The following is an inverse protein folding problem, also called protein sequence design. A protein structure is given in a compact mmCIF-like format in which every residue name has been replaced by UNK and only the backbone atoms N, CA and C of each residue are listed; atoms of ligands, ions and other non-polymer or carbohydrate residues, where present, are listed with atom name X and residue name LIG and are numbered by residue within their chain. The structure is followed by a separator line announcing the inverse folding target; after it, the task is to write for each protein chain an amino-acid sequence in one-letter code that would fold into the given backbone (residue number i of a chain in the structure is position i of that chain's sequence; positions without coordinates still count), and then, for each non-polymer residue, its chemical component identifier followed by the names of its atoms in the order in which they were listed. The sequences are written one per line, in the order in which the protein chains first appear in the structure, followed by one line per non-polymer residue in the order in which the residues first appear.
data_IF_094814693995
#
_entry.id   IF_094814693995
#
_cell.length_a   1.000
_cell.length_b   1.000
_cell.length_c   1.000
_cell.angle_alpha   90.00
_cell.angle_beta   90.00
_cell.angle_gamma   90.00
#
_symmetry.space_group_name_H-M   'P 1'
#
loop_
_entity.id
_entity.type
_entity.pdbx_description
1 polymer ?
#
# COMPACT_ATOMS: atom_id res chain seq x y z
N UNK A 1 -74.26 -17.78 -14.40
CA UNK A 1 -73.21 -17.67 -13.01
C UNK A 1 -71.37 -16.94 -13.41
N UNK A 2 -71.13 -17.22 -14.79
CA UNK A 2 -69.48 -16.66 -14.87
C UNK A 2 -69.48 -15.39 -15.12
N UNK A 3 -70.35 -14.63 -15.55
CA UNK A 3 -70.28 -13.02 -15.47
C UNK A 3 -70.56 -12.34 -14.15
N UNK A 4 -70.25 -12.85 -13.27
CA UNK A 4 -70.37 -12.05 -11.97
C UNK A 4 -68.71 -11.91 -11.32
N UNK A 5 -68.51 -13.40 -11.79
CA UNK A 5 -67.11 -13.22 -11.41
C UNK A 5 -66.03 -12.37 -12.71
N UNK A 6 -66.53 -12.88 -13.68
CA UNK A 6 -65.82 -11.94 -15.10
C UNK A 6 -65.59 -9.96 -14.32
N UNK A 7 -66.98 -9.24 -13.98
CA UNK A 7 -67.04 -8.36 -13.40
C UNK A 7 -66.27 -7.86 -12.51
N UNK A 8 -66.29 -9.32 -11.06
CA UNK A 8 -65.64 -8.79 -10.02
C UNK A 8 -64.55 -8.63 -10.39
N UNK A 9 -63.54 -9.20 -10.88
CA UNK A 9 -62.13 -9.50 -11.39
C UNK A 9 -61.64 -8.15 -12.16
N UNK A 10 -62.53 -7.79 -13.49
CA UNK A 10 -62.35 -6.18 -14.02
C UNK A 10 -62.60 -5.27 -12.97
N UNK A 11 -63.41 -5.54 -11.80
CA UNK A 11 -63.50 -4.10 -10.83
C UNK A 11 -62.15 -4.17 -9.40
N UNK A 12 -61.54 -5.59 -9.17
CA UNK A 12 -60.11 -5.67 -8.79
C UNK A 12 -59.31 -5.15 -9.83
N UNK A 13 -59.27 -5.44 -11.05
CA UNK A 13 -58.06 -4.62 -11.87
C UNK A 13 -58.16 -3.29 -11.78
N UNK A 14 -59.47 -2.92 -12.14
CA UNK A 14 -59.75 -1.36 -12.24
C UNK A 14 -59.47 -0.42 -10.99
N UNK A 15 -59.42 -0.95 -9.96
CA UNK A 15 -58.46 -0.70 -8.22
C UNK A 15 -57.34 -0.49 -8.67
N UNK A 16 -56.55 -2.38 -9.12
CA UNK A 16 -55.29 -1.99 -9.30
C UNK A 16 -54.06 -1.21 -10.03
N UNK A 17 -54.88 -0.58 -11.40
CA UNK A 17 -54.72 0.12 -11.82
C UNK A 17 -54.56 1.66 -11.51
N UNK A 18 -56.23 2.02 -10.64
CA UNK A 18 -55.91 3.32 -10.00
C UNK A 18 -54.97 3.32 -8.95
N UNK A 19 -54.45 2.52 -8.08
CA UNK A 19 -53.86 2.53 -6.77
C UNK A 19 -52.16 2.55 -8.15
N UNK A 20 -51.65 2.18 -8.87
CA UNK A 20 -50.31 2.30 -9.46
C UNK A 20 -50.47 3.19 -10.48
N UNK A 21 -51.65 4.13 -10.73
CA UNK A 21 -52.31 5.67 -11.14
C UNK A 21 -51.92 6.82 -10.41
N UNK A 22 -51.83 6.38 -9.26
CA UNK A 22 -51.98 7.25 -7.58
C UNK A 22 -50.32 7.16 -7.21
N UNK A 23 -49.69 6.45 -6.89
CA UNK A 23 -48.50 6.80 -7.12
C UNK A 23 -47.45 6.77 -8.22
N UNK A 24 -48.04 6.63 -9.82
CA UNK A 24 -47.03 7.43 -10.37
C UNK A 24 -47.28 9.00 -10.93
N UNK A 25 -48.27 8.79 -10.20
CA UNK A 25 -49.07 10.38 -10.24
C UNK A 25 -47.90 11.25 -8.92
N UNK A 26 -47.83 10.82 -7.58
CA UNK A 26 -46.86 10.88 -6.81
C UNK A 26 -45.38 10.81 -7.17
N UNK A 27 -45.03 9.56 -7.93
CA UNK A 27 -43.85 9.93 -8.41
C UNK A 27 -43.38 10.99 -9.70
N UNK A 28 -44.57 11.82 -10.37
CA UNK A 28 -44.25 12.38 -11.14
C UNK A 28 -44.23 13.52 -10.04
N UNK A 29 -44.98 14.17 -9.48
CA UNK A 29 -44.63 14.93 -8.52
C UNK A 29 -43.51 15.66 -8.09
N UNK A 30 -42.59 14.13 -7.33
CA UNK A 30 -41.59 14.30 -6.82
C UNK A 30 -40.62 14.78 -8.09
N UNK A 31 -40.67 13.99 -9.34
CA UNK A 31 -39.70 14.38 -10.32
C UNK A 31 -39.73 16.10 -10.51
N UNK A 32 -41.10 16.38 -11.08
CA UNK A 32 -41.43 17.85 -11.07
C UNK A 32 -40.88 19.22 -10.20
N UNK A 33 -40.71 18.30 -8.83
CA UNK A 33 -40.10 19.15 -7.78
C UNK A 33 -38.16 18.61 -7.85
N UNK A 34 -38.09 18.35 -8.27
CA UNK A 34 -36.71 18.02 -9.03
C UNK A 34 -36.12 18.55 -9.69
N UNK A 35 -36.82 18.71 -11.16
CA UNK A 35 -36.69 19.82 -12.73
C UNK A 35 -36.51 21.20 -11.91
N UNK A 36 -36.71 21.38 -10.91
CA UNK A 36 -35.48 22.71 -10.75
C UNK A 36 -34.36 22.33 -10.04
N UNK A 37 -33.51 22.61 -11.21
CA UNK A 37 -31.70 21.94 -10.89
C UNK A 37 -31.59 22.76 -9.27
N UNK A 38 -31.85 24.26 -9.22
CA UNK A 38 -31.52 24.59 -8.15
C UNK A 38 -32.22 23.80 -6.54
N UNK A 39 -32.89 23.19 -6.70
CA UNK A 39 -33.95 22.55 -5.52
C UNK A 39 -32.80 20.62 -5.17
N UNK A 40 -32.80 20.38 -6.46
CA UNK A 40 -31.96 19.13 -6.86
C UNK A 40 -30.82 19.38 -5.99
N UNK A 41 -30.25 20.56 -7.21
CA UNK A 41 -28.35 20.26 -6.48
C UNK A 41 -28.59 21.22 -4.48
N UNK A 42 -28.81 21.51 -4.00
CA UNK A 42 -29.58 21.60 -2.70
C UNK A 42 -29.51 20.53 -2.10
N UNK A 43 -30.71 19.97 -2.66
CA UNK A 43 -30.59 18.51 -1.62
C UNK A 43 -29.33 17.45 -1.96
N UNK A 44 -29.33 17.77 -2.90
CA UNK A 44 -27.26 16.76 -3.02
C UNK A 44 -26.65 17.00 -2.05
N UNK A 45 -26.35 18.48 -2.49
CA UNK A 45 -25.51 19.24 -0.94
C UNK A 45 -25.47 19.15 0.18
N UNK A 46 -27.31 18.96 0.53
CA UNK A 46 -27.40 18.08 2.27
C UNK A 46 -27.20 16.24 2.33
N UNK A 47 -27.23 16.12 1.04
CA UNK A 47 -27.09 14.95 1.47
C UNK A 47 -25.61 14.88 1.23
N UNK A 48 -24.84 15.07 0.92
CA UNK A 48 -23.61 14.75 0.96
C UNK A 48 -22.78 15.58 1.82
N UNK A 49 -23.59 16.79 2.65
CA UNK A 49 -22.77 17.33 3.94
C UNK A 49 -23.43 16.15 5.20
N UNK A 50 -24.58 15.24 5.14
CA UNK A 50 -25.16 14.59 6.38
C UNK A 50 -24.11 13.89 6.00
N UNK A 51 -23.91 12.68 4.89
CA UNK A 51 -23.19 11.62 4.64
C UNK A 51 -21.42 11.65 5.14
N UNK A 52 -20.93 13.23 5.26
CA UNK A 52 -19.63 13.58 5.23
C UNK A 52 -19.86 13.60 7.02
N UNK A 53 -20.84 13.73 7.74
CA UNK A 53 -20.78 14.19 8.99
C UNK A 53 -21.35 12.80 9.61
N UNK A 54 -21.94 12.07 9.08
CA UNK A 54 -21.91 10.57 9.16
C UNK A 54 -20.68 9.83 9.09
N UNK A 55 -19.95 9.82 8.22
CA UNK A 55 -18.55 9.49 8.03
C UNK A 55 -17.60 9.60 8.99
N UNK A 56 -17.57 11.37 9.41
CA UNK A 56 -16.38 11.92 9.95
C UNK A 56 -17.25 11.17 11.50
N UNK A 57 -17.85 11.20 12.13
CA UNK A 57 -18.24 10.65 13.58
C UNK A 57 -18.29 8.78 13.64
N UNK A 58 -18.28 8.20 12.46
CA UNK A 58 -17.87 6.93 12.32
C UNK A 58 -16.13 6.66 12.63
N UNK A 59 -15.55 7.53 11.75
CA UNK A 59 -14.34 7.87 11.84
C UNK A 59 -13.57 8.22 13.29
N UNK A 60 -14.18 9.02 13.61
CA UNK A 60 -13.79 9.34 15.25
C UNK A 60 -13.85 8.47 16.45
N UNK A 61 -15.35 7.77 16.10
CA UNK A 61 -15.69 6.46 16.35
C UNK A 61 -14.17 5.35 16.87
N UNK A 62 -14.15 5.33 15.33
CA UNK A 62 -12.68 4.02 15.46
C UNK A 62 -11.90 4.53 15.79
N UNK A 63 -11.22 5.78 15.91
CA UNK A 63 -10.04 6.15 16.23
C UNK A 63 -10.06 5.95 17.89
N UNK A 64 -11.11 6.81 18.72
CA UNK A 64 -11.36 6.52 20.04
C UNK A 64 -11.25 5.23 20.59
N UNK A 65 -12.30 3.87 19.73
CA UNK A 65 -11.38 2.41 20.24
C UNK A 65 -10.07 1.84 19.55
N UNK A 66 -9.54 2.86 18.61
CA UNK A 66 -7.76 2.56 18.58
C UNK A 66 -7.40 2.58 19.77
N UNK A 67 -7.68 3.74 19.55
CA UNK A 67 -6.61 4.36 20.78
C UNK A 67 -6.78 4.28 22.26
N UNK A 68 -8.22 3.10 22.83
CA UNK A 68 -8.40 2.66 23.81
C UNK A 68 -7.42 1.20 23.31
N UNK A 69 -7.74 0.61 22.63
CA UNK A 69 -6.86 -0.88 22.44
C UNK A 69 -4.93 -0.65 22.48
N UNK A 70 -4.81 0.67 21.87
CA UNK A 70 -3.42 0.83 22.20
C UNK A 70 -3.01 1.01 23.77
N UNK A 71 -3.38 2.05 24.14
CA UNK A 71 -3.46 2.18 25.75
C UNK A 71 -3.54 1.29 26.23
N UNK A 72 -4.57 0.13 26.07
CA UNK A 72 -4.38 -1.47 26.55
C UNK A 72 -3.14 -2.52 26.20
N UNK A 73 -2.66 -1.89 24.95
CA UNK A 73 -1.23 -2.83 24.40
C UNK A 73 -0.28 -2.50 25.32
N UNK A 74 -0.03 -1.06 25.20
CA UNK A 74 0.79 -0.29 25.88
C UNK A 74 0.66 -0.66 27.73
N UNK A 75 -0.40 -0.84 28.66
CA UNK A 75 0.15 -1.12 29.58
C UNK A 75 0.08 -2.78 29.73
N UNK A 76 -0.44 -3.59 28.67
CA UNK A 76 0.35 -5.05 29.02
C UNK A 76 1.67 -5.11 29.04
N UNK A 77 2.39 -4.51 28.09
CA UNK A 77 3.73 -3.94 27.62
C UNK A 77 4.31 -4.16 28.73
N UNK A 78 3.88 -3.02 29.42
CA UNK A 78 4.58 -2.55 30.52
C UNK A 78 4.64 -3.66 32.11
N UNK A 79 3.17 -4.04 32.03
CA UNK A 79 3.45 -5.03 32.95
C UNK A 79 4.35 -6.28 32.20
N UNK A 80 4.48 -6.94 31.89
CA UNK A 80 5.14 -7.80 31.11
C UNK A 80 6.64 -7.31 31.30
N UNK A 81 7.14 -6.22 31.48
CA UNK A 81 8.33 -5.60 31.38
C UNK A 81 8.18 -5.73 32.97
N UNK A 82 7.59 -5.32 33.98
CA UNK A 82 7.74 -5.32 35.46
C UNK A 82 7.98 -6.67 35.89
N UNK A 83 6.80 -7.58 35.18
CA UNK A 83 7.13 -8.91 35.72
C UNK A 83 8.24 -9.95 35.49
N UNK A 84 8.93 -9.29 34.16
CA UNK A 84 10.28 -9.96 33.75
C UNK A 84 11.28 -9.14 34.06
N UNK A 85 11.26 -7.97 35.03
CA UNK A 85 12.26 -7.57 35.99
C UNK A 85 12.33 -7.92 37.10
N UNK A 86 10.89 -8.89 37.78
CA UNK A 86 10.96 -9.13 39.25
C UNK A 86 11.37 -10.74 38.76
N UNK A 87 10.92 -11.05 37.85
CA UNK A 87 11.92 -12.46 37.43
C UNK A 87 13.22 -12.49 37.49
N UNK A 88 13.75 -11.24 36.60
CA UNK A 88 14.91 -11.40 36.54
C UNK A 88 16.13 -10.89 38.09
N UNK A 89 15.42 -10.65 39.13
CA UNK A 89 15.67 -10.28 40.24
C UNK A 89 15.76 -11.65 41.37
N UNK A 90 14.57 -12.26 40.86
CA UNK A 90 14.34 -13.83 41.76
C UNK A 90 15.51 -14.24 40.84
N UNK A 91 15.57 -14.78 40.01
CA UNK A 91 17.26 -15.60 39.40
C UNK A 91 18.18 -14.76 40.02
N UNK A 92 18.74 -13.76 40.25
CA UNK A 92 19.98 -13.18 40.78
C UNK A 92 19.99 -13.53 42.04
N UNK A 93 18.76 -13.32 43.57
CA UNK A 93 18.67 -14.10 44.50
C UNK A 93 19.34 -15.29 44.67
N UNK A 94 18.52 -15.93 43.77
CA UNK A 94 18.95 -17.43 43.40
C UNK A 94 20.21 -18.12 43.03
N UNK A 95 20.50 -17.16 42.17
CA UNK A 95 22.33 -17.65 42.05
C UNK A 95 23.07 -17.00 43.00
N UNK A 96 23.06 -16.17 43.61
CA UNK A 96 23.89 -15.48 44.77
C UNK A 96 23.41 -16.38 46.21
N UNK A 97 22.23 -16.88 46.66
CA UNK A 97 22.42 -17.97 47.07
C UNK A 97 23.16 -19.16 47.18
N UNK A 98 23.04 -19.78 45.74
CA UNK A 98 23.29 -21.05 45.23
C UNK A 98 25.41 -20.49 45.56
N UNK A 99 25.58 -19.68 45.21
CA UNK A 99 27.10 -18.82 45.20
C UNK A 99 27.79 -18.98 46.94
N UNK A 100 26.52 -18.34 47.73
CA UNK A 100 26.34 -18.47 49.28
C UNK A 100 26.70 -20.05 49.47
N UNK A 101 25.97 -20.94 49.10
CA UNK A 101 25.86 -22.81 49.30
C UNK A 101 27.16 -23.15 49.24
N UNK A 102 28.10 -22.76 47.81
CA UNK A 102 28.99 -23.62 47.79
C UNK A 102 30.07 -23.65 48.82
N UNK A 103 30.98 -24.52 49.45
CA UNK A 103 31.93 -24.13 50.40
C UNK A 103 33.15 -23.21 49.46
N UNK A 104 33.79 -22.56 50.02
CA UNK A 104 35.00 -21.99 49.46
C UNK A 104 36.10 -22.77 49.14
N UNK A 105 35.96 -23.77 47.64
CA UNK A 105 37.48 -24.61 47.36
C UNK A 105 38.98 -23.86 48.32
N UNK A 106 39.26 -24.67 48.92
CA UNK A 106 41.09 -24.48 49.66
C UNK A 106 41.69 -24.78 48.51
N UNK A 107 42.47 -23.91 47.72
CA UNK A 107 43.16 -24.21 47.30
C UNK A 107 43.92 -23.60 45.95
N UNK A 108 44.82 -22.58 46.09
CA UNK A 108 45.60 -21.84 44.75
C UNK A 108 46.67 -21.09 45.86
N UNK A 109 47.91 -21.64 45.68
CA UNK A 109 49.27 -21.39 46.79
C UNK A 109 49.71 -19.96 46.37
N UNK A 110 50.35 -18.96 47.16
CA UNK A 110 50.83 -17.91 46.79
C UNK A 110 51.95 -18.06 45.78
N UNK A 111 52.41 -17.54 45.06
CA UNK A 111 53.87 -17.03 44.59
C UNK A 111 54.33 -16.10 44.43
N UNK A 112 55.94 -15.76 45.02
CA UNK A 112 56.23 -14.37 45.91
C UNK A 112 56.91 -13.73 45.04
N UNK A 113 56.64 -12.32 45.29
CA UNK A 113 57.24 -11.54 45.02
C UNK A 113 58.50 -10.82 43.62
N UNK A 114 58.38 -9.62 43.46
CA UNK A 114 58.83 -9.13 42.60
C UNK A 114 59.10 -7.28 42.91
N UNK A 115 59.27 -6.45 43.57
CA UNK A 115 58.97 -4.99 44.13
C UNK A 115 60.28 -3.69 43.52
N UNK A 116 59.66 -3.28 42.44
CA UNK A 116 60.39 -1.75 42.17
C UNK A 116 59.68 -0.75 41.30
N UNK A 117 59.63 0.40 41.44
CA UNK A 117 59.42 1.58 40.51
C UNK A 117 57.83 1.60 41.12
N UNK A 118 57.61 3.31 42.19
CA UNK A 118 57.76 4.40 42.28
C UNK A 118 57.12 5.48 41.33
N UNK A 119 56.72 6.36 42.49
CA UNK A 119 55.71 7.66 41.17
C UNK A 119 54.31 7.12 40.43
N UNK A 120 53.26 7.86 40.95
CA UNK A 120 53.01 8.75 42.23
C UNK A 120 51.60 9.60 41.64
N UNK A 121 50.95 9.47 42.87
CA UNK A 121 49.80 10.96 42.91
C UNK A 121 49.16 11.22 41.93
N UNK A 122 48.06 11.27 42.12
CA UNK A 122 46.60 12.10 41.65
C UNK A 122 46.06 12.53 40.58
N UNK A 123 45.32 12.48 39.88
CA UNK A 123 44.07 13.21 40.43
C UNK A 123 42.65 12.75 39.27
N UNK A 124 41.81 13.41 40.32
CA UNK A 124 40.04 13.11 39.79
C UNK A 124 39.62 11.94 38.90
N UNK A 125 38.25 12.40 39.18
CA UNK A 125 37.15 11.32 37.91
C UNK A 125 36.29 12.30 37.33
N UNK A 126 35.91 11.60 35.74
CA UNK A 126 35.13 12.18 34.98
C UNK A 126 33.90 10.90 34.79
N UNK A 127 32.84 10.89 34.56
CA UNK A 127 31.64 10.06 34.09
C UNK A 127 31.29 9.76 32.59
N UNK A 128 31.40 9.07 31.93
CA UNK A 128 30.36 8.19 31.07
C UNK A 128 31.26 6.83 30.72
N UNK A 129 30.03 6.49 29.63
CA UNK A 129 29.48 4.92 29.35
C UNK A 129 30.26 5.46 27.27
N UNK A 130 30.26 4.11 26.95
CA UNK A 130 29.19 3.42 26.74
C UNK A 130 30.09 2.04 25.75
N UNK A 131 29.14 1.31 25.60
CA UNK A 131 29.12 -0.17 24.90
C UNK A 131 30.38 -1.10 25.04
N UNK A 132 30.15 -2.53 25.01
CA UNK A 132 30.71 -3.49 24.33
C UNK A 132 29.69 -4.28 23.25
N UNK A 133 30.27 -4.73 21.99
CA UNK A 133 29.57 -4.93 21.10
C UNK A 133 29.27 -6.20 21.05
N UNK A 134 28.55 -6.96 19.97
CA UNK A 134 27.59 -8.01 19.90
C UNK A 134 28.48 -9.43 19.94
N UNK A 135 28.27 -10.43 20.00
CA UNK A 135 28.25 -11.18 18.97
C UNK A 135 27.06 -12.38 18.58
N UNK A 136 26.79 -11.95 17.69
CA UNK A 136 26.44 -13.62 16.93
C UNK A 136 24.78 -14.73 17.57
N UNK A 137 23.88 -14.03 16.77
CA UNK A 137 22.55 -15.19 17.04
C UNK A 137 22.87 -16.50 16.18
N UNK A 138 22.35 -17.32 16.78
CA UNK A 138 22.47 -19.10 16.22
C UNK A 138 21.10 -19.30 16.59
N UNK A 139 20.15 -19.34 15.64
CA UNK A 139 19.10 -20.12 15.86
C UNK A 139 19.06 -21.36 16.38
N UNK A 140 17.87 -21.89 17.60
CA UNK A 140 16.95 -22.98 17.12
C UNK A 140 15.23 -22.78 16.72
N UNK A 141 14.86 -22.98 15.66
CA UNK A 141 13.68 -22.98 15.92
C UNK A 141 12.49 -24.01 16.55
N UNK A 142 11.68 -23.81 17.28
CA UNK A 142 10.84 -24.43 17.85
C UNK A 142 9.44 -25.35 16.93
N UNK A 143 8.68 -26.79 17.26
CA UNK A 143 7.91 -26.87 15.96
C UNK A 143 6.55 -26.50 16.14
N UNK A 144 5.63 -26.54 15.81
CA UNK A 144 4.64 -26.26 15.39
C UNK A 144 3.68 -27.39 16.00
N UNK A 145 3.20 -27.97 17.10
CA UNK A 145 2.55 -28.47 17.85
C UNK A 145 0.63 -28.63 17.64
N UNK A 146 0.30 -29.74 17.19
CA UNK A 146 -1.35 -29.51 16.63
C UNK A 146 -1.99 -29.68 17.79
N UNK A 147 -2.87 -28.39 17.71
CA UNK A 147 -4.21 -28.64 18.80
C UNK A 147 -5.15 -28.15 17.63
N UNK A 148 -6.17 -29.06 18.07
CA UNK A 148 -7.27 -29.02 17.44
C UNK A 148 -8.55 -28.29 18.46
N UNK A 149 -9.25 -27.35 17.69
CA UNK A 149 -10.12 -26.95 18.00
C UNK A 149 -11.30 -27.24 17.54
N UNK A 150 -12.43 -27.95 18.19
CA UNK A 150 -13.91 -28.30 17.88
C UNK A 150 -15.01 -27.06 17.73
N UNK A 151 -15.24 -27.08 16.52
CA UNK A 151 -16.79 -26.72 16.40
C UNK A 151 -18.12 -27.30 16.73
N UNK A 152 -19.02 -26.93 17.39
CA UNK A 152 -20.42 -27.67 17.44
C UNK A 152 -21.16 -27.16 16.34
N UNK A 153 -21.46 -27.73 15.05
CA UNK A 153 -22.41 -27.49 14.29
C UNK A 153 -23.56 -27.36 14.76
N UNK A 154 -24.75 -26.41 14.02
CA UNK A 154 -26.05 -26.80 13.89
C UNK A 154 -26.94 -26.56 12.70
N UNK A 155 -27.77 -27.62 12.40
CA UNK A 155 -28.56 -26.82 11.53
C UNK A 155 -28.69 -27.13 9.73
N UNK A 156 -28.28 -28.00 9.13
CA UNK A 156 -28.16 -28.59 7.87
C UNK A 156 -29.73 -28.87 7.98
N UNK A 157 -30.59 -28.03 7.56
CA UNK A 157 -32.12 -28.78 7.02
C UNK A 157 -31.77 -27.34 5.06
N UNK A 158 -32.40 -27.76 4.65
CA UNK A 158 -32.18 -27.27 2.83
C UNK A 158 -33.21 -27.78 2.17
N UNK A 159 -34.46 -27.07 1.43
CA UNK A 159 -35.78 -27.76 0.93
C UNK A 159 -35.11 -26.88 -0.85
N UNK A 160 -35.53 -27.69 -1.75
CA UNK A 160 -35.49 -26.75 -3.12
C UNK A 160 -36.09 -26.15 -3.62
N UNK A 161 -36.42 -24.77 -4.33
CA UNK A 161 -37.02 -24.86 -5.49
C UNK A 161 -36.53 -23.64 -6.70
N UNK A 162 -36.42 -24.51 -7.90
CA UNK A 162 -35.71 -23.75 -8.49
C UNK A 162 -36.84 -22.61 -9.21
N UNK A 163 -36.68 -21.29 -9.78
CA UNK A 163 -37.08 -20.88 -10.83
C UNK A 163 -36.12 -19.81 -11.19
N UNK A 164 -36.55 -18.70 -12.42
CA UNK A 164 -35.17 -18.71 -13.53
C UNK A 164 -35.47 -17.35 -13.86
N UNK A 165 -34.08 -16.57 -14.66
CA UNK A 165 -34.01 -15.50 -15.17
C UNK A 165 -34.37 -14.19 -14.49
N UNK A 166 -33.50 -12.85 -15.18
CA UNK A 166 -32.46 -13.05 -16.16
C UNK A 166 -31.51 -12.57 -14.93
N UNK A 167 -30.04 -12.89 -15.80
CA UNK A 167 -28.84 -12.58 -15.55
C UNK A 167 -28.98 -11.56 -17.02
N UNK A 168 -28.77 -10.55 -17.16
CA UNK A 168 -27.91 -10.49 -18.30
C UNK A 168 -26.60 -10.33 -18.43
N UNK A 169 -26.46 -10.98 -19.80
CA UNK A 169 -25.07 -11.02 -20.31
C UNK A 169 -24.73 -10.28 -20.64
N UNK A 170 -23.69 -9.64 -20.12
CA UNK A 170 -22.87 -8.58 -20.68
C UNK A 170 -21.82 -9.30 -21.39
N UNK A 171 -21.97 -8.33 -22.89
CA UNK A 171 -20.77 -8.82 -23.72
C UNK A 171 -19.40 -9.23 -23.43
N UNK A 172 -19.42 -10.96 -24.13
CA UNK A 172 -18.16 -11.10 -24.56
C UNK A 172 -16.97 -10.57 -24.89
N UNK A 173 -17.30 -9.82 -25.94
CA UNK A 173 -16.40 -8.68 -26.72
C UNK A 173 -15.39 -8.15 -25.89
N UNK A 174 -15.87 -7.37 -24.79
CA UNK A 174 -14.78 -6.45 -23.62
C UNK A 174 -13.84 -7.46 -22.77
N UNK A 175 -13.76 -8.98 -23.06
CA UNK A 175 -12.78 -9.90 -22.60
C UNK A 175 -11.83 -9.87 -23.82
N UNK A 176 -12.27 -10.05 -24.98
CA UNK A 176 -11.24 -9.73 -25.98
C UNK A 176 -10.24 -8.86 -26.35
N UNK A 177 -11.10 -7.88 -26.51
CA UNK A 177 -10.08 -6.42 -26.31
C UNK A 177 -8.50 -6.43 -25.07
N UNK A 178 -9.15 -6.70 -23.82
CA UNK A 178 -8.56 -7.19 -22.69
C UNK A 178 -7.21 -8.42 -22.85
N UNK A 179 -8.07 -9.42 -23.44
CA UNK A 179 -6.75 -10.58 -23.98
C UNK A 179 -5.60 -9.68 -24.91
N UNK A 180 -6.10 -9.49 -25.82
CA UNK A 180 -5.33 -8.97 -26.95
C UNK A 180 -4.45 -7.67 -26.35
N UNK A 181 -4.66 -6.84 -25.58
CA UNK A 181 -4.15 -5.67 -24.84
C UNK A 181 -3.15 -6.21 -23.84
N UNK A 182 -3.62 -7.19 -23.39
CA UNK A 182 -2.47 -8.03 -22.52
C UNK A 182 -1.32 -8.81 -23.24
N UNK A 183 -1.77 -9.56 -24.48
CA UNK A 183 -0.68 -9.80 -25.01
C UNK A 183 0.24 -8.56 -25.79
N UNK A 184 -0.85 -7.62 -26.27
CA UNK A 184 0.70 -6.91 -26.78
C UNK A 184 1.83 -6.08 -26.13
N UNK A 185 0.92 -6.10 -24.26
CA UNK A 185 1.89 -5.62 -23.43
C UNK A 185 3.47 -6.46 -23.18
N UNK A 186 2.71 -8.07 -23.37
CA UNK A 186 3.35 -8.98 -22.90
C UNK A 186 4.76 -8.94 -24.03
N UNK A 187 4.45 -8.74 -25.19
CA UNK A 187 5.30 -8.92 -26.14
C UNK A 187 6.30 -7.65 -26.10
N UNK A 188 5.80 -6.59 -25.98
CA UNK A 188 6.29 -5.46 -26.09
C UNK A 188 7.79 -5.46 -24.85
N UNK A 189 7.23 -6.05 -23.69
CA UNK A 189 7.85 -5.74 -22.67
C UNK A 189 9.22 -6.66 -23.08
N UNK A 190 8.56 -8.17 -23.64
CA UNK A 190 9.73 -9.53 -23.55
C UNK A 190 10.58 -8.55 -24.93
N UNK A 191 10.13 -8.36 -25.82
CA UNK A 191 11.14 -6.95 -27.00
C UNK A 191 12.37 -6.10 -26.36
N UNK A 192 11.50 -5.37 -25.33
CA UNK A 192 12.43 -4.23 -24.52
C UNK A 192 13.17 -5.21 -23.61
N UNK A 193 12.97 -6.22 -22.57
CA UNK A 193 14.06 -7.26 -22.21
C UNK A 193 15.37 -8.04 -23.12
N UNK A 194 14.84 -8.23 -24.30
CA UNK A 194 15.96 -8.51 -25.42
C UNK A 194 17.18 -7.78 -25.58
N UNK A 195 18.32 -8.37 -24.81
CA UNK A 195 19.61 -7.38 -25.03
C UNK A 195 19.50 -7.79 -27.23
N UNK A 196 19.77 -6.43 -27.07
CA UNK A 196 19.78 -5.93 -28.30
C UNK A 196 21.14 -6.74 -29.55
N UNK A 197 20.93 -7.52 -30.33
CA UNK A 197 22.05 -8.21 -30.66
C UNK A 197 23.31 -7.60 -30.96
N UNK A 198 24.51 -7.44 -30.78
CA UNK A 198 25.36 -6.41 -31.39
C UNK A 198 25.82 -6.33 -32.69
N UNK A 199 26.09 -4.87 -33.14
CA UNK A 199 26.26 -4.93 -34.42
C UNK A 199 27.52 -5.34 -34.82
N UNK A 200 27.23 -6.69 -35.88
CA UNK A 200 28.36 -7.17 -36.80
C UNK A 200 28.31 -5.98 -37.49
N UNK A 201 29.86 -5.33 -38.01
CA UNK A 201 29.99 -4.33 -38.82
C UNK A 201 30.56 -5.08 -40.18
N UNK A 202 29.83 -5.87 -41.01
CA UNK A 202 29.91 -6.54 -42.38
C UNK A 202 29.21 -6.46 -43.32
N UNK A 203 29.50 -6.02 -44.80
CA UNK A 203 28.79 -6.34 -45.79
C UNK A 203 27.36 -5.54 -46.47
N UNK A 204 27.37 -4.18 -46.97
CA UNK A 204 26.67 -3.53 -48.03
C UNK A 204 25.37 -2.99 -47.86
N UNK A 205 25.40 -1.66 -47.75
CA UNK A 205 23.92 -0.66 -48.52
C UNK A 205 23.04 -0.82 -49.43
N UNK A 206 21.97 -1.77 -48.92
CA UNK A 206 21.08 -1.91 -50.24
C UNK A 206 19.65 -1.64 -49.94
N UNK A 207 18.79 -0.82 -50.63
CA UNK A 207 17.39 -0.20 -49.45
C UNK A 207 17.42 0.22 -48.73
N UNK A 208 17.85 1.85 -47.93
CA UNK A 208 16.98 2.27 -47.46
C UNK A 208 15.46 2.60 -48.45
N UNK A 209 14.53 2.01 -48.37
CA UNK A 209 13.00 2.56 -48.16
C UNK A 209 11.75 2.65 -47.56
N UNK A 210 11.16 3.36 -47.24
CA UNK A 210 10.45 3.92 -45.79
C UNK A 210 9.55 3.10 -45.15
N UNK A 211 10.40 1.84 -43.49
CA UNK A 211 9.60 1.41 -43.17
C UNK A 211 9.70 1.56 -41.63
N UNK A 212 10.33 3.08 -40.85
CA UNK A 212 10.13 4.08 -39.53
C UNK A 212 8.52 4.10 -39.45
N UNK A 213 8.09 2.90 -39.37
CA UNK A 213 6.78 2.63 -38.95
C UNK A 213 7.05 2.60 -37.31
N UNK A 214 7.80 3.74 -36.93
CA UNK A 214 8.02 3.55 -35.45
C UNK A 214 5.90 3.42 -34.95
N UNK A 215 5.17 2.40 -34.57
CA UNK A 215 3.95 1.94 -34.57
C UNK A 215 3.11 2.58 -33.26
N UNK A 216 3.19 3.98 -33.15
CA UNK A 216 3.07 4.40 -31.93
C UNK A 216 2.40 3.60 -30.76
N UNK A 217 3.04 3.04 -30.09
CA UNK A 217 2.47 1.92 -29.25
C UNK A 217 1.39 2.40 -28.42
N UNK A 218 -0.17 2.18 -27.98
CA UNK A 218 -0.98 2.78 -27.44
C UNK A 218 -0.38 2.87 -26.10
N UNK A 219 -1.01 4.28 -25.63
CA UNK A 219 -1.13 4.57 -24.29
C UNK A 219 -1.15 3.24 -23.18
N UNK A 220 -2.21 2.40 -23.82
CA UNK A 220 -2.20 1.86 -22.41
C UNK A 220 -1.32 0.28 -22.81
N UNK A 221 -0.52 -0.21 -23.71
CA UNK A 221 0.31 -0.53 -23.91
C UNK A 221 1.74 -0.36 -23.14
N UNK A 222 2.11 0.83 -23.47
CA UNK A 222 3.40 1.84 -22.76
C UNK A 222 2.75 2.02 -21.32
N UNK A 223 2.04 2.26 -20.72
CA UNK A 223 1.39 2.09 -19.39
C UNK A 223 2.05 0.38 -18.60
N UNK A 224 1.24 -0.66 -19.39
CA UNK A 224 1.60 -1.85 -19.53
C UNK A 224 2.79 -2.35 -19.16
N UNK A 225 3.88 -1.83 -19.96
CA UNK A 225 5.30 -2.02 -19.95
C UNK A 225 5.62 -1.46 -18.83
N UNK A 226 5.45 -0.43 -18.29
CA UNK A 226 5.73 0.51 -17.02
C UNK A 226 5.35 -0.32 -15.92
N UNK A 227 4.16 -0.63 -16.19
CA UNK A 227 3.66 -1.49 -15.10
C UNK A 227 4.50 -2.87 -14.38
N UNK A 228 4.85 -3.77 -15.65
CA UNK A 228 5.55 -5.16 -15.47
C UNK A 228 7.24 -4.14 -15.39
N UNK A 229 7.65 -3.42 -15.84
CA UNK A 229 8.76 -2.94 -15.42
C UNK A 229 9.14 -2.46 -13.44
N UNK A 230 7.98 -2.15 -13.25
CA UNK A 230 7.28 -1.65 -11.69
C UNK A 230 7.32 -3.14 -10.69
N UNK A 231 6.96 -4.19 -11.76
CA UNK A 231 6.69 -5.11 -11.07
C UNK A 231 7.83 -5.98 -10.76
N UNK A 232 9.16 -5.87 -11.70
CA UNK A 232 10.20 -6.34 -11.73
C UNK A 232 11.25 -5.50 -10.23
N UNK A 233 10.81 -4.57 -9.49
CA UNK A 233 11.58 -3.56 -8.99
C UNK A 233 11.22 -4.40 -7.29
N UNK A 234 12.70 -4.55 -6.72
CA UNK A 234 12.15 -4.93 -5.19
C UNK A 234 12.07 -3.90 -4.52
N UNK A 235 12.67 -3.01 -4.75
CA UNK A 235 12.36 -1.78 -3.64
C UNK A 235 12.42 -0.51 -4.50
N UNK A 236 11.54 0.65 -4.03
CA UNK A 236 12.41 1.84 -4.76
C UNK A 236 11.93 3.26 -3.51
N UNK A 237 13.65 3.53 -3.60
CA UNK A 237 13.67 5.32 -2.69
C UNK A 237 13.21 6.10 -4.00
N UNK A 238 12.22 6.69 -2.93
CA UNK A 238 11.91 7.87 -3.40
C UNK A 238 12.09 9.37 -2.65
N UNK A 239 12.22 10.19 -3.63
CA UNK A 239 12.83 11.14 -3.19
C UNK A 239 12.08 12.66 -3.60
N UNK A 240 11.40 13.40 -2.85
CA UNK A 240 10.45 14.50 -3.60
C UNK A 240 10.83 15.46 -2.08
N UNK A 241 9.97 17.16 -3.35
CA UNK A 241 9.61 17.66 -1.61
C UNK A 241 8.41 17.22 -1.17
N UNK A 242 8.64 17.54 0.24
CA UNK A 242 7.38 17.39 1.11
C UNK A 242 6.12 16.94 0.95
N UNK A 243 5.78 18.63 0.32
CA UNK A 243 4.56 18.76 -0.56
C UNK A 243 4.25 17.79 -1.78
N UNK A 244 5.02 17.58 -2.56
CA UNK A 244 4.68 16.43 -3.48
C UNK A 244 4.42 15.06 -2.74
N UNK A 245 5.30 14.73 -1.94
CA UNK A 245 5.11 13.35 -1.41
C UNK A 245 3.85 13.23 -0.55
N UNK A 246 3.06 14.32 0.39
CA UNK A 246 2.26 14.42 0.58
C UNK A 246 1.00 14.14 -0.31
N UNK A 247 0.82 15.14 -1.60
CA UNK A 247 0.30 15.19 -2.64
C UNK A 247 0.09 13.21 -3.57
N UNK A 248 1.17 12.67 -3.45
CA UNK A 248 1.21 11.41 -3.83
C UNK A 248 0.75 10.46 -3.38
N UNK A 249 0.72 10.81 -1.57
CA UNK A 249 0.43 9.91 -1.01
C UNK A 249 -1.80 9.95 -0.91
N UNK A 250 -2.16 11.20 -1.13
CA UNK A 250 -3.21 11.47 -1.30
C UNK A 250 -3.59 10.87 -2.52
N UNK A 251 -3.41 10.74 -4.11
CA UNK A 251 -3.63 9.67 -4.75
C UNK A 251 -3.35 8.53 -4.49
N UNK A 252 -1.74 7.81 -4.01
CA UNK A 252 -1.75 6.45 -4.23
C UNK A 252 -2.80 5.56 -2.58
N UNK A 253 -3.06 6.50 -1.82
CA UNK A 253 -3.80 6.05 -0.64
C UNK A 253 -5.47 5.37 -1.33
N UNK A 254 -5.61 6.01 -2.23
CA UNK A 254 -6.83 5.93 -3.48
C UNK A 254 -7.19 3.98 -3.77
N UNK A 255 -5.87 3.77 -3.53
CA UNK A 255 -5.80 2.15 -4.67
C UNK A 255 -5.36 0.88 -3.20
N UNK A 256 -6.50 0.04 -3.54
CA UNK A 256 -6.35 -1.12 -2.43
C UNK A 256 -5.72 -1.84 -2.20
N UNK A 257 -4.23 -1.90 -3.51
CA UNK A 257 -2.64 -2.65 -3.28
C UNK A 257 -1.72 -1.18 -2.94
N UNK A 258 -1.77 -0.05 -2.32
CA UNK A 258 -1.13 0.50 -1.98
C UNK A 258 -0.93 0.57 -0.53
N UNK A 259 0.16 0.87 0.27
CA UNK A 259 0.39 1.00 1.69
C UNK A 259 1.52 2.04 2.00
N UNK A 260 1.01 2.78 2.80
CA UNK A 260 2.13 3.55 3.13
C UNK A 260 3.43 3.06 3.54
N UNK A 261 4.77 3.83 3.15
CA UNK A 261 5.88 3.14 3.78
C UNK A 261 6.20 2.93 4.92
N UNK A 262 7.08 2.11 5.48
CA UNK A 262 7.23 1.72 6.95
C UNK A 262 8.27 3.10 7.48
N UNK A 263 9.14 3.14 5.92
CA UNK A 263 10.17 4.12 6.55
C UNK A 263 10.36 5.82 6.10
N UNK A 264 9.86 6.40 6.24
CA UNK A 264 10.00 8.18 5.30
C UNK A 264 11.01 8.65 6.56
N UNK A 265 11.97 9.46 5.46
CA UNK A 265 13.01 10.14 6.45
C UNK A 265 12.90 11.46 5.84
N UNK A 266 12.49 12.56 6.93
CA UNK A 266 12.67 14.15 6.59
C UNK A 266 14.11 14.44 6.30
N UNK A 267 14.22 14.71 5.28
CA UNK A 267 15.58 15.35 4.83
C UNK A 267 16.11 17.05 5.03
N UNK A 268 17.08 17.87 5.13
CA UNK A 268 17.23 18.78 5.08
C UNK A 268 16.50 19.36 3.94
N UNK A 269 16.03 20.92 3.91
CA UNK A 269 15.46 21.45 2.88
C UNK A 269 14.10 20.72 2.62
N UNK A 270 13.35 20.56 3.41
CA UNK A 270 11.88 20.23 2.80
C UNK A 270 11.53 18.78 2.47
N UNK A 271 12.41 17.99 1.95
CA UNK A 271 12.55 16.50 1.68
C UNK A 271 12.14 15.78 2.17
N UNK A 272 11.68 14.87 1.30
CA UNK A 272 11.56 13.15 1.78
C UNK A 272 11.59 12.34 1.06
N UNK A 273 12.16 11.25 1.52
CA UNK A 273 12.74 10.20 1.54
C UNK A 273 12.40 8.83 2.18
N UNK A 274 11.47 8.19 0.68
CA UNK A 274 11.16 7.11 1.22
C UNK A 274 11.03 6.03 0.68
N UNK A 275 10.49 4.26 1.24
CA UNK A 275 10.52 3.19 0.84
C UNK A 275 9.93 2.21 0.15
N UNK A 276 9.42 2.77 -0.98
CA UNK A 276 7.71 2.07 -2.15
C UNK A 276 8.60 0.31 -2.29
N UNK A 277 7.36 -0.51 -2.19
CA UNK A 277 7.67 -1.86 -2.42
C UNK A 277 7.18 -1.60 -3.77
N UNK A 278 7.72 -2.65 -5.08
CA UNK A 278 6.92 -2.40 -6.56
C UNK A 278 5.68 -2.46 -6.27
N UNK A 279 5.13 -3.27 -5.43
CA UNK A 279 3.43 -3.17 -5.67
C UNK A 279 2.55 -1.55 -4.92
N UNK A 280 3.19 -1.04 -4.06
CA UNK A 280 2.77 -0.28 -3.65
C UNK A 280 3.99 0.93 -4.87
N UNK A 281 4.71 0.49 -5.90
CA UNK A 281 4.89 1.53 -7.09
C UNK A 281 4.08 1.92 -7.72
N UNK A 282 3.25 0.42 -8.41
CA UNK A 282 2.16 -0.08 -9.91
C UNK A 282 0.96 0.41 -8.81
N UNK A 283 0.92 0.67 -7.53
CA UNK A 283 0.03 0.93 -6.98
C UNK A 283 0.02 2.95 -7.13
N UNK A 284 0.66 3.64 -7.21
CA UNK A 284 0.83 5.23 -6.85
C UNK A 284 0.42 5.07 -8.69
N UNK A 285 1.22 4.24 -10.18
CA UNK A 285 1.70 4.61 -11.12
C UNK A 285 -0.28 4.57 -11.82
N UNK A 286 -0.74 3.26 -11.17
CA UNK A 286 -1.92 3.14 -11.82
C UNK A 286 -2.87 4.27 -11.34
N UNK A 287 -3.43 5.16 -10.11
CA UNK A 287 -3.60 6.55 -9.88
C UNK A 287 -2.93 7.52 -10.70
N UNK A 288 -1.71 7.54 -11.05
CA UNK A 288 -1.43 8.44 -11.42
C UNK A 288 -1.83 8.68 -13.03
N UNK A 289 -1.89 7.40 -13.67
CA UNK A 289 -2.54 7.15 -14.92
C UNK A 289 -4.05 7.81 -14.87
N UNK A 290 -4.48 7.54 -14.00
CA UNK A 290 -5.81 7.70 -14.13
C UNK A 290 -6.69 9.46 -14.19
N UNK A 291 -5.39 9.94 -13.04
CA UNK A 291 -5.52 11.28 -12.75
C UNK A 291 -5.31 12.00 -14.08
N UNK A 292 -4.15 11.74 -14.86
CA UNK A 292 -3.31 12.47 -16.26
C UNK A 292 -5.10 12.39 -17.14
N UNK A 293 -5.49 11.06 -17.53
CA UNK A 293 -6.62 10.72 -18.05
C UNK A 293 -8.13 11.11 -18.02
N UNK A 294 -8.14 11.75 -16.96
CA UNK A 294 -9.10 13.11 -16.12
C UNK A 294 -9.59 13.95 -17.10
N UNK A 295 -10.85 14.38 -17.52
CA UNK A 295 -10.97 15.12 -18.47
C UNK A 295 -11.70 16.25 -17.67
N UNK A 296 -11.44 16.98 -17.19
CA UNK A 296 -10.92 18.63 -17.50
C UNK A 296 -9.53 18.95 -17.40
N UNK A 297 -8.20 18.24 -17.83
CA UNK A 297 -7.42 18.78 -17.50
C UNK A 297 -6.74 20.08 -17.02
N UNK A 298 -7.62 20.70 -17.27
CA UNK A 298 -7.17 22.93 -17.25
C UNK A 298 -7.81 23.25 -16.13
N UNK A 299 -8.60 22.80 -15.41
CA UNK A 299 -9.31 23.09 -14.47
C UNK A 299 -9.01 22.45 -13.09
N UNK A 300 -8.37 21.17 -12.70
CA UNK A 300 -7.52 20.58 -11.89
C UNK A 300 -6.17 20.88 -12.19
N UNK A 301 -5.36 20.83 -11.22
CA UNK A 301 -4.05 21.02 -10.58
C UNK A 301 -3.40 19.93 -10.70
N UNK A 302 -4.46 19.07 -10.40
CA UNK A 302 -3.87 17.44 -10.31
C UNK A 302 -2.88 16.89 -11.05
N UNK A 303 -4.06 17.61 -12.42
CA UNK A 303 -3.32 17.00 -13.90
C UNK A 303 -2.04 17.01 -14.29
N UNK A 304 -1.39 18.64 -14.27
CA UNK A 304 -0.13 18.59 -14.65
C UNK A 304 0.94 17.67 -13.56
N UNK A 305 0.61 17.82 -12.48
CA UNK A 305 1.21 16.70 -11.54
C UNK A 305 1.09 15.33 -11.01
N UNK A 306 0.53 14.67 -11.94
CA UNK A 306 0.58 13.74 -12.36
C UNK A 306 0.76 12.72 -13.41
N UNK A 307 0.90 13.78 -14.66
CA UNK A 307 1.43 13.78 -15.82
C UNK A 307 3.10 13.85 -15.66
N UNK A 308 3.28 14.85 -14.84
CA UNK A 308 5.06 15.38 -14.17
C UNK A 308 5.70 14.11 -13.70
N UNK A 309 5.06 13.77 -12.76
CA UNK A 309 5.33 12.35 -12.02
C UNK A 309 5.13 11.22 -12.66
N UNK A 310 4.10 10.93 -13.35
CA UNK A 310 3.80 9.66 -14.19
C UNK A 310 5.07 9.98 -15.02
N UNK A 311 5.54 10.10 -15.87
CA UNK A 311 6.59 10.53 -17.25
C UNK A 311 7.94 9.96 -15.84
N UNK A 312 8.17 11.10 -15.28
CA UNK A 312 9.85 10.93 -14.86
C UNK A 312 9.82 9.55 -14.07
N UNK A 313 8.57 8.87 -13.44
CA UNK A 313 8.37 6.85 -12.76
C UNK A 313 9.06 6.46 -13.89
N UNK A 314 8.37 6.59 -15.28
CA UNK A 314 8.68 5.81 -16.19
C UNK A 314 9.94 5.80 -17.00
N UNK A 315 10.19 7.24 -17.19
CA UNK A 315 11.80 7.16 -17.28
C UNK A 315 12.81 6.51 -16.62
N UNK A 316 12.70 7.02 -15.52
CA UNK A 316 13.70 6.24 -14.34
C UNK A 316 13.30 4.47 -14.16
N UNK A 317 12.09 3.79 -14.31
CA UNK A 317 11.75 2.37 -14.84
C UNK A 317 12.24 2.22 -16.22
N UNK A 318 12.64 2.79 -17.12
CA UNK A 318 12.75 2.61 -18.54
C UNK A 318 14.32 2.06 -18.89
N UNK A 319 15.10 2.41 -17.76
CA UNK A 319 16.63 2.17 -17.55
C UNK A 319 16.70 0.88 -16.58
N UNK A 320 15.84 0.70 -16.31
CA UNK A 320 15.92 -0.89 -14.76
C UNK A 320 16.06 -1.91 -15.68
N UNK A 321 16.95 -2.53 -16.18
CA UNK A 321 17.12 -3.87 -16.55
C UNK A 321 17.20 -5.00 -15.84
N UNK A 322 17.05 -5.30 -14.36
CA UNK A 322 17.15 -5.84 -13.49
C UNK A 322 15.90 -6.63 -12.62
N UNK A 323 16.11 -7.58 -12.46
CA UNK A 323 14.10 -8.32 -11.84
C UNK A 323 15.52 -7.87 -10.21
N UNK A 324 14.54 -7.79 -8.98
CA UNK A 324 14.55 -7.67 -8.06
C UNK A 324 16.25 -6.12 -7.40
N UNK A 325 16.17 -5.70 -8.53
CA UNK A 325 16.95 -4.33 -8.31
C UNK A 325 16.25 -3.38 -7.12
N UNK A 326 17.07 -2.01 -6.86
CA UNK A 326 16.73 -1.34 -5.67
C UNK A 326 17.09 -0.08 -6.26
N UNK A 327 15.84 0.68 -6.57
CA UNK A 327 16.36 1.56 -7.70
C UNK A 327 15.98 2.97 -7.06
N UNK A 328 16.01 3.97 -7.67
CA UNK A 328 16.18 5.32 -6.93
C UNK A 328 15.58 6.36 -8.14
N UNK A 329 14.42 6.82 -7.42
CA UNK A 329 13.62 7.75 -8.40
C UNK A 329 14.34 9.18 -8.12
N UNK A 330 14.24 10.69 -8.53
CA UNK A 330 14.28 11.66 -8.02
C UNK A 330 12.95 12.76 -8.49
N UNK A 331 11.99 13.27 -8.01
CA UNK A 331 11.33 14.01 -8.51
C UNK A 331 11.01 15.47 -7.78
N UNK A 332 12.37 15.86 -7.76
CA UNK A 332 12.56 17.36 -7.03
C UNK A 332 14.11 17.53 -7.86
N UNK A 333 14.02 18.32 -9.01
CA UNK A 333 15.67 18.65 -9.45
C UNK A 333 15.73 20.69 -8.77
N UNK A 334 15.27 20.83 -7.90
CA UNK A 334 15.82 21.87 -6.85
C UNK A 334 17.03 22.52 -6.27
N UNK A 335 18.19 21.28 -6.42
CA UNK A 335 19.69 21.53 -6.08
C UNK A 335 20.50 20.85 -7.14
N UNK A 336 21.36 20.91 -7.46
CA UNK A 336 22.45 20.42 -8.36
C UNK A 336 22.77 19.35 -8.10
N UNK A 337 23.07 18.38 -8.78
CA UNK A 337 23.84 17.09 -8.09
C UNK A 337 25.32 17.28 -7.82
N UNK A 338 25.28 16.62 -6.48
CA UNK A 338 26.82 16.57 -6.05
C UNK A 338 27.66 16.08 -6.71
N UNK A 339 28.70 17.00 -7.00
CA UNK A 339 29.57 17.20 -7.94
C UNK A 339 30.69 16.28 -7.27
N UNK A 340 30.62 14.75 -7.40
CA UNK A 340 31.44 13.99 -7.84
C UNK A 340 33.29 14.70 -8.43
N UNK A 341 34.20 13.97 -8.20
CA UNK A 341 34.93 15.42 -8.77
C UNK A 341 35.80 16.26 -7.98
N UNK A 342 35.76 16.59 -6.94
CA UNK A 342 37.17 17.16 -6.74
C UNK A 342 38.10 17.02 -5.30
N UNK A 343 39.33 16.17 -5.84
CA UNK A 343 40.37 15.66 -4.76
C UNK A 343 41.24 15.44 -5.20
N UNK A 344 42.15 16.30 -5.83
CA UNK A 344 43.32 17.24 -6.24
C UNK A 344 44.33 17.29 -4.65
#
# INVERSE_FOLDING_TARGET
MPRKQEFADAVKELREFRETFEELGAAHERLERLDDPRVGLTALRGKITESRLEIEKFVQTCVAGLQEKNCEADRRHQQALEELRTAREELRDLADALRAALPPEAGAPAGDEDPAGDGGAEHSAETRADDPAEPAEAEPAPAIEEHQHTEPGFGRMGESMEDSAQRPEAGDEGGQDQHELKQAIEAAYRRAKAPSPAVSPAASPASQDGADTDTAESPQVTHGVVLLRAAGVAQAELLAHRDAWEWLLVQAARHRHFRTAPQVEELKGGRIRTVLSGRALIALLIELWKTRDSVPALDDGDWPLATLFYDRIADQLTDVAGQGETIRIVLDDGLPKPTSDDNG
#
